data_IF_521601651688
#
_entry.id   IF_521601651688
#
_cell.length_a   1.000
_cell.length_b   1.000
_cell.length_c   1.000
_cell.angle_alpha   90.00
_cell.angle_beta   90.00
_cell.angle_gamma   90.00
#
_symmetry.space_group_name_H-M   'P 1'
#
loop_
_entity.id
_entity.type
_entity.pdbx_description
1 polymer ?
#
# COMPACT_ATOMS: atom_id res chain seq x y z
N UNK A 1 2.18 6.80 -17.13
CA UNK A 1 1.93 5.45 -16.05
C UNK A 1 3.49 4.95 -15.44
N UNK A 2 4.28 4.92 -16.80
CA UNK A 2 5.30 4.35 -16.51
C UNK A 2 6.45 5.35 -15.26
N UNK A 3 6.15 6.30 -15.61
CA UNK A 3 6.95 7.64 -15.14
C UNK A 3 6.59 7.28 -13.35
N UNK A 4 5.50 7.41 -13.19
CA UNK A 4 4.59 7.02 -12.03
C UNK A 4 4.86 5.95 -11.29
N UNK A 5 4.90 4.64 -12.09
CA UNK A 5 5.42 3.52 -11.57
C UNK A 5 6.84 3.86 -10.98
N UNK A 6 7.55 4.72 -11.58
CA UNK A 6 9.37 4.78 -11.64
C UNK A 6 9.45 5.53 -9.63
N UNK A 7 8.36 6.50 -10.27
CA UNK A 7 8.35 7.17 -8.67
C UNK A 7 7.91 6.54 -7.86
N UNK A 8 6.57 6.09 -7.42
CA UNK A 8 6.52 4.91 -6.74
C UNK A 8 7.77 3.70 -5.77
N UNK A 9 8.28 2.97 -7.11
CA UNK A 9 8.96 2.26 -6.60
C UNK A 9 10.37 3.17 -5.37
N UNK A 10 11.06 4.34 -6.32
CA UNK A 10 11.86 5.58 -5.22
C UNK A 10 11.04 5.33 -3.77
N UNK A 11 9.89 5.17 -3.66
CA UNK A 11 9.33 5.94 -2.70
C UNK A 11 9.20 4.78 -1.55
N UNK A 12 8.80 3.50 -2.48
CA UNK A 12 8.62 2.56 -1.89
C UNK A 12 10.13 2.06 -1.03
N UNK A 13 11.33 2.36 -1.92
CA UNK A 13 12.56 2.60 -1.48
C UNK A 13 13.12 3.05 -0.21
N UNK A 14 12.03 4.13 -0.23
CA UNK A 14 13.07 5.14 0.89
C UNK A 14 12.15 4.26 2.20
N UNK A 15 10.69 3.81 2.01
CA UNK A 15 10.02 3.42 2.96
C UNK A 15 10.42 1.99 3.75
N UNK A 16 11.09 1.54 3.09
CA UNK A 16 11.91 -0.10 3.17
C UNK A 16 13.21 0.52 3.78
N UNK A 17 13.92 1.74 3.62
CA UNK A 17 15.38 2.25 4.21
C UNK A 17 14.79 2.49 5.40
N UNK A 18 13.98 3.01 5.77
CA UNK A 18 13.15 3.61 7.20
C UNK A 18 13.06 2.46 8.09
N UNK A 19 11.83 1.54 7.71
CA UNK A 19 11.84 0.38 8.32
C UNK A 19 12.86 -0.43 8.54
N UNK A 20 13.84 -0.67 7.44
CA UNK A 20 15.14 -1.23 7.97
C UNK A 20 15.91 -0.51 9.67
N UNK A 21 15.55 0.42 9.14
CA UNK A 21 16.60 1.29 11.07
C UNK A 21 15.97 0.43 12.22
N UNK A 22 14.97 0.15 11.95
CA UNK A 22 13.89 -0.78 13.11
C UNK A 22 14.07 -2.51 12.90
N UNK A 23 13.94 -2.70 11.96
CA UNK A 23 13.77 -4.22 11.64
C UNK A 23 14.18 -4.71 10.13
N UNK A 24 15.56 -4.82 10.38
CA UNK A 24 16.38 -4.59 8.95
C UNK A 24 16.43 -5.97 8.05
N UNK A 25 15.66 -7.19 8.32
CA UNK A 25 15.79 -8.27 7.73
C UNK A 25 14.47 -8.83 8.29
N UNK A 26 13.53 -9.88 7.41
CA UNK A 26 12.74 -11.23 8.15
C UNK A 26 13.71 -12.11 8.46
N UNK A 27 12.74 -12.99 9.86
CA UNK A 27 13.65 -14.19 10.27
C UNK A 27 13.11 -15.09 9.18
N UNK A 28 12.04 -15.19 8.50
CA UNK A 28 11.86 -16.57 7.85
C UNK A 28 10.80 -15.83 6.81
N UNK A 29 10.63 -16.85 5.87
CA UNK A 29 9.26 -16.88 5.01
C UNK A 29 7.74 -16.93 5.53
N UNK A 30 7.39 -17.21 6.53
CA UNK A 30 6.63 -17.30 7.29
C UNK A 30 6.18 -15.80 7.71
N UNK A 31 7.24 -15.04 8.65
CA UNK A 31 7.25 -14.09 9.02
C UNK A 31 6.61 -12.55 8.01
N UNK A 32 7.60 -12.46 6.55
CA UNK A 32 7.54 -12.19 5.75
C UNK A 32 6.15 -12.18 5.33
N UNK A 33 5.16 -13.28 4.47
CA UNK A 33 4.00 -13.34 4.24
C UNK A 33 2.89 -13.24 5.50
N UNK A 34 3.47 -13.34 6.38
CA UNK A 34 2.34 -13.05 7.47
C UNK A 34 2.18 -11.15 7.74
N UNK A 35 3.52 -10.90 7.62
CA UNK A 35 3.70 -8.80 7.14
C UNK A 35 2.99 -8.80 6.08
N UNK A 36 3.17 -8.79 5.07
CA UNK A 36 2.42 -8.83 3.60
C UNK A 36 0.96 -8.79 3.99
N UNK A 37 0.62 -9.54 4.06
CA UNK A 37 -1.19 -10.03 4.15
C UNK A 37 -1.22 -8.90 5.20
N UNK A 38 -1.14 -8.79 6.40
CA UNK A 38 -1.51 -7.40 6.71
C UNK A 38 -1.52 -6.61 6.17
N UNK A 39 -0.65 -6.07 5.51
CA UNK A 39 -0.43 -4.40 5.07
C UNK A 39 -1.66 -4.84 3.59
N UNK A 40 -1.83 -5.75 3.27
CA UNK A 40 -2.09 -5.74 2.05
C UNK A 40 -4.10 -6.07 2.54
N UNK A 41 -4.16 -6.42 3.94
CA UNK A 41 -5.71 -6.26 4.69
C UNK A 41 -6.03 -5.04 5.24
N UNK A 42 -4.94 -4.15 5.59
CA UNK A 42 -5.01 -2.48 5.58
C UNK A 42 -5.04 -2.02 3.96
N UNK A 43 -4.61 -2.41 3.26
CA UNK A 43 -4.64 -1.56 2.15
C UNK A 43 -6.23 -1.93 1.92
N UNK A 44 -7.12 -2.95 2.26
CA UNK A 44 -8.46 -3.65 1.46
C UNK A 44 -9.46 -2.69 2.17
N UNK A 45 -9.24 -2.31 3.51
CA UNK A 45 -9.94 -1.43 4.34
C UNK A 45 -10.03 -0.41 3.99
N UNK A 46 -8.93 0.14 3.63
CA UNK A 46 -9.18 1.48 2.77
C UNK A 46 -9.88 1.72 1.33
N UNK A 47 -9.42 0.71 0.44
CA UNK A 47 -9.85 0.93 -0.71
C UNK A 47 -11.80 0.82 -0.74
N UNK A 48 -12.22 -0.44 0.24
CA UNK A 48 -13.52 -0.71 0.59
C UNK A 48 -14.33 0.44 0.90
N UNK A 49 -13.78 1.91 1.88
CA UNK A 49 -14.14 3.08 2.16
C UNK A 49 -13.82 4.11 1.12
N UNK A 50 -12.90 3.53 0.37
CA UNK A 50 -13.00 4.51 -1.09
C UNK A 50 -13.96 4.09 -2.09
N UNK A 51 -14.53 2.83 -2.01
CA UNK A 51 -15.47 2.44 -2.98
C UNK A 51 -17.25 3.08 -2.14
N UNK A 52 -17.01 2.75 -0.83
CA UNK A 52 -18.13 3.55 -0.09
C UNK A 52 -18.69 5.02 -0.37
N UNK A 53 -17.70 5.75 -0.39
CA UNK A 53 -17.68 7.25 -0.88
C UNK A 53 -17.98 7.20 -2.49
N UNK A 54 -17.77 6.30 -3.20
CA UNK A 54 -18.07 6.51 -4.70
C UNK A 54 -19.23 6.14 -4.44
N UNK A 55 -20.16 5.24 -4.19
CA UNK A 55 -21.70 4.94 -4.19
C UNK A 55 -22.36 6.34 -3.34
N UNK A 56 -22.08 6.66 -2.40
CA UNK A 56 -22.58 8.45 -2.21
C UNK A 56 -22.26 9.29 -2.80
N UNK A 57 -20.95 9.40 -3.52
CA UNK A 57 -20.57 10.35 -4.94
C UNK A 57 -21.72 10.00 -6.43
N UNK A 58 -22.02 8.61 -6.63
CA UNK A 58 -23.12 8.34 -7.61
C UNK A 58 -24.20 8.74 -7.08
N UNK A 59 -24.73 8.78 -5.57
CA UNK A 59 -26.00 9.14 -5.34
C UNK A 59 -26.36 10.94 -5.20
N UNK A 60 -24.82 11.56 -5.33
CA UNK A 60 -25.16 12.87 -4.96
C UNK A 60 -25.10 13.26 -6.25
N UNK A 61 -25.26 12.53 -7.19
CA UNK A 61 -24.56 13.32 -8.74
C UNK A 61 -26.23 12.88 -9.15
N UNK A 62 -26.75 12.06 -8.65
CA UNK A 62 -28.13 11.68 -9.54
C UNK A 62 -29.30 12.71 -8.16
N UNK A 63 -29.12 12.84 -7.29
CA UNK A 63 -29.74 13.55 -6.69
C UNK A 63 -30.16 15.12 -6.68
N UNK A 64 -28.78 15.60 -6.93
CA UNK A 64 -28.34 16.90 -7.20
C UNK A 64 -27.87 17.22 -5.96
N UNK A 65 -27.35 16.66 -4.76
CA UNK A 65 -26.55 16.71 -4.07
C UNK A 65 -25.62 17.67 -3.94
N UNK A 66 -25.03 18.15 -2.99
CA UNK A 66 -23.87 18.51 -2.82
C UNK A 66 -22.71 17.41 -3.18
N UNK A 67 -21.98 17.96 -3.66
CA UNK A 67 -20.79 17.15 -4.34
C UNK A 67 -19.15 17.42 -3.52
N UNK A 68 -18.72 18.28 -3.13
CA UNK A 68 -17.96 18.44 -2.43
C UNK A 68 -17.52 17.49 -0.94
N UNK A 69 -18.39 17.06 -0.05
CA UNK A 69 -17.99 16.03 1.06
C UNK A 69 -17.88 14.85 0.52
N UNK A 70 -18.41 13.98 -0.52
CA UNK A 70 -18.32 12.86 -1.36
C UNK A 70 -16.77 12.82 -2.11
N UNK A 71 -16.55 13.64 -2.76
CA UNK A 71 -14.99 13.75 -3.73
C UNK A 71 -14.38 14.12 -2.14
N UNK A 72 -14.26 14.97 -1.42
CA UNK A 72 -13.05 14.88 -0.25
C UNK A 72 -12.88 14.01 0.83
N UNK A 73 -14.04 13.37 0.51
CA UNK A 73 -14.07 11.79 1.57
C UNK A 73 -13.38 10.86 0.43
N UNK A 74 -13.60 10.59 -0.68
CA UNK A 74 -13.13 9.87 -1.07
C UNK A 74 -11.52 10.63 -1.88
N UNK A 75 -11.19 11.48 -2.08
CA UNK A 75 -10.11 11.82 -1.88
C UNK A 75 -9.19 11.24 -1.14
N UNK A 76 -9.16 11.78 0.30
CA UNK A 76 -8.86 10.71 1.69
C UNK A 76 -8.53 9.59 1.28
N UNK A 77 -9.34 8.75 1.50
CA UNK A 77 -9.52 7.40 1.36
C UNK A 77 -9.02 6.62 0.50
N UNK A 78 -8.79 7.18 -1.05
CA UNK A 78 -8.11 6.71 -2.13
C UNK A 78 -6.55 7.34 -1.49
N UNK A 79 -6.18 8.00 -0.86
CA UNK A 79 -5.08 8.77 -0.86
C UNK A 79 -4.04 7.43 0.54
N UNK A 80 -5.23 7.16 0.98
CA UNK A 80 -4.89 6.40 2.68
C UNK A 80 -4.42 4.90 1.81
N UNK A 81 -5.31 4.37 0.83
CA UNK A 81 -5.14 3.41 0.01
C UNK A 81 -3.18 3.05 -1.12
N UNK A 82 -3.42 3.99 -1.36
CA UNK A 82 -2.28 4.62 -2.24
C UNK A 82 -1.12 4.44 -0.82
N UNK A 83 -1.12 5.02 0.13
CA UNK A 83 -0.19 4.71 1.00
C UNK A 83 0.36 3.79 1.76
N UNK A 84 -0.90 3.15 1.58
CA UNK A 84 -1.16 1.39 2.14
C UNK A 84 -0.26 0.26 1.10
N UNK A 85 -0.53 0.96 -0.27
CA UNK A 85 -0.02 -0.07 -1.37
C UNK A 85 1.36 0.47 -1.78
N UNK A 86 2.01 1.62 -0.82
CA UNK A 86 3.36 1.41 -1.06
C UNK A 86 4.17 0.87 0.18
N UNK A 87 3.16 0.61 1.00
CA UNK A 87 3.83 -0.15 2.15
C UNK A 87 4.08 -1.44 1.83
N UNK A 88 3.04 -2.13 1.45
CA UNK A 88 3.02 -3.37 0.52
C UNK A 88 4.19 -3.95 -0.14
N UNK A 89 4.08 -2.65 -1.11
CA UNK A 89 5.40 -2.70 -2.25
C UNK A 89 6.57 -2.54 -1.84
N UNK A 90 7.27 -1.87 -0.22
CA UNK A 90 8.21 -1.58 0.33
C UNK A 90 8.31 -3.20 1.06
N UNK A 91 7.43 -3.47 1.58
CA UNK A 91 7.56 -5.42 2.19
C UNK A 91 7.60 -6.40 1.03
N UNK A 92 7.70 -6.49 -0.15
CA UNK A 92 7.84 -6.88 -0.89
C UNK A 92 9.02 -6.82 -1.67
N UNK A 93 9.93 -5.49 -2.04
CA UNK A 93 10.98 -5.67 -1.71
C UNK A 93 11.60 -6.04 -0.42
N UNK A 94 11.83 -5.99 0.75
CA UNK A 94 12.35 -6.42 1.71
C UNK A 94 11.90 -7.94 1.70
N UNK A 95 10.95 -8.76 1.35
CA UNK A 95 10.97 -9.72 1.36
C UNK A 95 12.26 -10.80 0.17
N UNK A 96 12.16 -9.59 -0.88
CA UNK A 96 13.18 -10.11 -2.31
C UNK A 96 14.34 -9.95 -1.51
N UNK A 97 14.73 -9.06 -0.92
CA UNK A 97 16.02 -9.14 -0.67
C UNK A 97 16.49 -10.21 0.75
N UNK A 98 15.50 -10.72 1.05
CA UNK A 98 15.54 -11.81 2.22
C UNK A 98 15.48 -13.10 1.55
N UNK A 99 14.75 -13.15 0.87
CA UNK A 99 15.60 -14.52 -0.50
C UNK A 99 16.58 -14.64 -1.19
N UNK A 100 16.91 -13.13 -1.41
CA UNK A 100 18.44 -13.20 -2.66
C UNK A 100 19.39 -13.50 -1.24
N UNK A 101 19.55 -12.97 0.07
CA UNK A 101 20.29 -13.30 0.64
C UNK A 101 20.28 -15.18 1.56
N UNK A 102 19.51 -15.58 1.13
CA UNK A 102 19.15 -17.24 1.73
C UNK A 102 19.72 -17.48 0.86
N UNK A 103 19.70 -17.38 -0.38
CA UNK A 103 20.33 -18.28 -1.76
C UNK A 103 21.65 -18.08 -1.94
N UNK A 104 22.01 -16.93 -1.79
CA UNK A 104 23.56 -16.66 -1.04
C UNK A 104 23.82 -17.15 -0.37
N UNK A 105 23.59 -17.44 1.19
CA UNK A 105 24.36 -18.39 1.96
C UNK A 105 23.52 -19.84 1.72
N UNK A 106 23.00 -20.00 0.54
CA UNK A 106 22.60 -21.73 0.29
C UNK A 106 23.67 -22.46 -0.69
N UNK A 107 24.03 -21.16 -1.25
CA UNK A 107 24.84 -21.30 -3.37
C UNK A 107 26.10 -20.92 -2.79
#
# INVERSE_FOLDING_TARGET
MKELINLMDIIAQAELNRANETWPQFNSKHEAIGVIDEEVFEMNIELDQTNKWLKDLRIAVYRDFDLNKPISEMEKKLSATLAEGIQVLAMLKKFKCFLDKEEKQNG
#
